data_IF_624759349969
#
_entry.id   IF_624759349969
#
_cell.length_a   1.000
_cell.length_b   1.000
_cell.length_c   1.000
_cell.angle_alpha   90.00
_cell.angle_beta   90.00
_cell.angle_gamma   90.00
#
_symmetry.space_group_name_H-M   'P 1'
#
loop_
_entity.id
_entity.type
_entity.pdbx_description
1 polymer ?
#
# COMPACT_ATOMS: atom_id res chain seq x y z
N UNK A 1 -76.98 -47.69 9.29
CA UNK A 1 -76.74 -47.38 8.21
C UNK A 1 -75.85 -46.06 8.05
N UNK A 2 -75.86 -45.90 9.75
CA UNK A 2 -75.23 -44.79 9.95
C UNK A 2 -73.42 -44.55 10.43
N UNK A 3 -72.65 -45.44 10.40
CA UNK A 3 -71.36 -45.44 10.71
C UNK A 3 -70.25 -44.95 9.59
N UNK A 4 -71.01 -45.47 8.56
CA UNK A 4 -70.84 -44.97 6.96
C UNK A 4 -70.23 -43.08 6.57
N UNK A 5 -71.42 -42.67 7.24
CA UNK A 5 -71.80 -41.42 7.13
C UNK A 5 -70.91 -40.33 8.17
N UNK A 6 -70.92 -40.81 9.14
CA UNK A 6 -69.99 -40.13 9.88
C UNK A 6 -68.33 -40.50 10.32
N UNK A 7 -68.14 -41.50 9.38
CA UNK A 7 -66.40 -41.61 8.75
C UNK A 7 -66.24 -40.84 7.74
N UNK A 8 -67.42 -40.48 6.76
CA UNK A 8 -67.24 -39.42 5.95
C UNK A 8 -66.91 -38.53 6.70
N UNK A 9 -68.26 -37.58 7.29
CA UNK A 9 -67.77 -36.68 7.42
C UNK A 9 -66.75 -36.39 8.62
N UNK A 10 -66.25 -37.20 8.85
CA UNK A 10 -64.68 -37.04 10.22
C UNK A 10 -63.36 -37.06 8.77
N UNK A 11 -63.07 -37.30 7.61
CA UNK A 11 -62.77 -37.35 6.72
C UNK A 11 -62.44 -36.20 6.21
N UNK A 12 -63.75 -35.44 5.82
CA UNK A 12 -64.20 -34.15 5.30
C UNK A 12 -63.31 -32.86 6.49
N UNK A 13 -63.56 -33.14 7.51
CA UNK A 13 -63.26 -32.04 8.71
C UNK A 13 -61.60 -31.84 9.19
N UNK A 14 -61.21 -33.57 8.46
CA UNK A 14 -59.74 -33.91 8.75
C UNK A 14 -58.86 -32.87 7.09
N UNK A 15 -59.95 -32.73 6.08
CA UNK A 15 -59.41 -32.28 4.65
C UNK A 15 -58.93 -30.67 4.89
N UNK A 16 -60.09 -30.37 5.28
CA UNK A 16 -60.29 -29.18 6.09
C UNK A 16 -59.73 -28.13 6.67
N UNK A 17 -59.06 -29.19 7.92
CA UNK A 17 -58.07 -28.55 8.56
C UNK A 17 -56.47 -28.64 7.77
N UNK A 18 -56.81 -29.79 6.90
CA UNK A 18 -55.34 -29.76 6.44
C UNK A 18 -54.93 -28.93 5.41
N UNK A 19 -56.44 -27.75 4.45
CA UNK A 19 -56.50 -26.91 3.62
C UNK A 19 -56.39 -26.01 4.14
N UNK A 20 -56.67 -25.71 5.65
CA UNK A 20 -56.41 -23.99 5.98
C UNK A 20 -54.86 -24.19 6.56
N UNK A 21 -54.29 -25.20 7.10
CA UNK A 21 -52.44 -25.27 7.43
C UNK A 21 -51.96 -24.87 5.93
N UNK A 22 -52.63 -25.53 5.18
CA UNK A 22 -51.59 -25.32 3.79
C UNK A 22 -51.39 -23.83 3.09
N UNK A 23 -52.64 -23.31 3.66
CA UNK A 23 -53.21 -21.60 3.65
C UNK A 23 -52.50 -20.48 4.15
N UNK A 24 -52.58 -21.42 5.32
CA UNK A 24 -51.43 -19.98 6.25
C UNK A 24 -50.19 -20.31 5.86
N UNK A 25 -49.84 -21.76 5.84
CA UNK A 25 -48.21 -21.85 5.28
C UNK A 25 -47.73 -21.05 3.89
N UNK A 26 -48.65 -20.87 2.75
CA UNK A 26 -48.68 -20.31 1.65
C UNK A 26 -48.45 -18.89 2.06
N UNK A 27 -49.48 -18.27 3.14
CA UNK A 27 -49.91 -16.69 3.46
C UNK A 27 -47.98 -16.00 3.68
N UNK A 28 -47.14 -17.33 4.93
CA UNK A 28 -46.08 -17.44 5.38
C UNK A 28 -44.98 -16.98 4.42
N UNK A 29 -44.93 -18.32 3.25
CA UNK A 29 -44.03 -18.33 2.54
C UNK A 29 -43.84 -17.00 1.83
N UNK A 30 -45.17 -16.23 1.03
CA UNK A 30 -45.33 -15.33 0.60
C UNK A 30 -44.87 -14.23 1.09
N UNK A 31 -44.66 -14.26 2.33
CA UNK A 31 -44.34 -13.01 3.29
C UNK A 31 -42.96 -13.43 3.48
N UNK A 32 -42.25 -14.32 3.95
CA UNK A 32 -40.61 -14.64 3.73
C UNK A 32 -40.23 -13.99 2.36
N UNK A 33 -40.85 -14.49 1.42
CA UNK A 33 -40.21 -14.07 0.10
C UNK A 33 -40.27 -12.51 -0.52
N UNK A 34 -41.43 -11.97 0.14
CA UNK A 34 -41.41 -10.67 0.06
C UNK A 34 -40.21 -9.89 0.64
N UNK A 35 -40.05 -10.77 2.14
CA UNK A 35 -38.98 -10.29 3.05
C UNK A 35 -37.57 -9.97 2.31
N UNK A 36 -36.85 -11.54 1.92
CA UNK A 36 -36.11 -11.70 1.15
C UNK A 36 -36.25 -11.13 -0.34
N UNK A 37 -36.89 -10.83 -0.76
CA UNK A 37 -36.98 -9.82 -2.18
C UNK A 37 -36.01 -8.19 -1.66
N UNK A 38 -36.65 -7.68 -0.50
CA UNK A 38 -36.45 -6.52 0.41
C UNK A 38 -35.11 -6.59 0.33
N UNK A 39 -34.42 -7.52 1.06
CA UNK A 39 -32.95 -7.35 1.36
C UNK A 39 -32.09 -7.94 0.20
N UNK A 40 -32.73 -8.36 -0.86
CA UNK A 40 -31.81 -8.58 -1.80
C UNK A 40 -31.53 -7.35 -2.51
N UNK A 41 -32.53 -6.41 -3.06
CA UNK A 41 -32.44 -5.62 -3.52
C UNK A 41 -31.78 -4.35 -2.43
N UNK A 42 -31.63 -4.06 -1.26
CA UNK A 42 -31.05 -2.89 -0.34
C UNK A 42 -28.99 -3.79 -0.42
N UNK A 43 -29.24 -5.11 -0.82
CA UNK A 43 -27.49 -5.83 -0.42
C UNK A 43 -27.36 -4.97 -2.37
N UNK A 44 -27.93 -5.52 -3.13
CA UNK A 44 -27.38 -4.73 -4.56
C UNK A 44 -26.74 -3.32 -4.43
N UNK A 45 -27.92 -2.58 -3.86
CA UNK A 45 -27.76 -1.01 -3.91
C UNK A 45 -26.08 -0.80 -3.03
N UNK A 46 -26.18 -1.51 -1.59
CA UNK A 46 -24.44 -1.53 -1.34
C UNK A 46 -23.72 -2.13 -2.09
N UNK A 47 -23.64 -3.12 -2.36
CA UNK A 47 -22.56 -3.67 -3.76
C UNK A 47 -22.36 -2.58 -4.70
N UNK A 48 -23.57 -1.87 -5.16
CA UNK A 48 -23.03 -1.00 -6.30
C UNK A 48 -22.51 0.22 -5.65
N UNK A 49 -22.72 0.79 -4.23
CA UNK A 49 -21.93 1.73 -3.23
C UNK A 49 -20.52 1.37 -3.30
N UNK A 50 -20.60 -0.01 -3.03
CA UNK A 50 -19.13 -0.64 -3.03
C UNK A 50 -18.25 -0.84 -3.83
N UNK A 51 -18.67 -0.71 -5.01
CA UNK A 51 -18.36 -0.71 -6.60
C UNK A 51 -17.45 0.65 -6.74
N UNK A 52 -18.64 1.63 -6.70
CA UNK A 52 -18.21 3.27 -6.58
C UNK A 52 -17.10 3.45 -5.82
N UNK A 53 -16.94 2.96 -4.56
CA UNK A 53 -15.71 3.73 -3.79
C UNK A 53 -14.39 2.76 -4.24
N UNK A 54 -14.94 1.39 -4.45
CA UNK A 54 -13.38 0.93 -5.08
C UNK A 54 -13.00 1.78 -6.26
N UNK A 55 -13.75 2.09 -7.20
CA UNK A 55 -13.35 2.68 -8.42
C UNK A 55 -12.05 3.85 -8.00
N UNK A 56 -13.21 4.70 -6.65
CA UNK A 56 -12.19 6.12 -6.12
C UNK A 56 -11.04 5.94 -5.85
N UNK A 57 -11.00 4.65 -4.48
CA UNK A 57 -9.69 3.87 -4.17
C UNK A 57 -8.85 4.33 -5.39
N UNK A 58 -9.10 3.01 -6.11
CA UNK A 58 -8.03 2.69 -7.23
C UNK A 58 -7.59 3.99 -8.05
N UNK A 59 -8.66 4.57 -8.66
CA UNK A 59 -8.08 6.12 -9.17
C UNK A 59 -6.78 7.33 -8.50
N UNK A 60 -7.83 7.05 -6.88
CA UNK A 60 -6.68 8.05 -6.19
C UNK A 60 -5.29 7.54 -5.91
N UNK A 61 -5.18 5.90 -5.63
CA UNK A 61 -3.92 5.20 -5.85
C UNK A 61 -3.24 5.43 -6.81
N UNK A 62 -3.24 5.18 -8.07
CA UNK A 62 -2.49 5.50 -9.09
C UNK A 62 -2.51 6.51 -9.10
N UNK A 63 -3.05 7.83 -9.16
CA UNK A 63 -2.42 9.13 -8.93
C UNK A 63 -1.81 9.33 -7.89
N UNK A 64 -1.46 8.85 -6.68
CA UNK A 64 -0.35 9.22 -5.63
C UNK A 64 1.18 8.22 -5.95
N UNK A 65 0.94 7.11 -6.40
CA UNK A 65 1.45 6.64 -7.01
C UNK A 65 2.59 7.13 -8.36
N UNK A 66 1.70 8.14 -9.09
CA UNK A 66 2.56 8.54 -10.46
C UNK A 66 3.18 9.29 -9.52
N UNK A 67 2.64 10.44 -8.70
CA UNK A 67 3.08 11.60 -8.05
C UNK A 67 4.58 10.93 -7.09
N UNK A 68 4.39 10.20 -6.68
CA UNK A 68 5.23 9.17 -5.56
C UNK A 68 6.68 9.06 -7.16
N UNK A 69 6.32 8.72 -8.04
CA UNK A 69 7.23 8.13 -9.19
C UNK A 69 7.92 9.41 -9.61
N UNK A 70 7.09 10.67 -9.72
CA UNK A 70 7.65 11.62 -10.42
C UNK A 70 8.78 12.44 -9.31
N UNK A 71 8.56 12.15 -7.57
CA UNK A 71 9.20 12.96 -6.94
C UNK A 71 10.43 11.99 -6.97
N UNK A 72 10.48 10.74 -6.82
CA UNK A 72 12.00 10.29 -6.95
C UNK A 72 12.48 10.58 -8.18
N UNK A 73 11.91 10.50 -9.36
CA UNK A 73 13.13 11.00 -9.97
C UNK A 73 13.61 12.29 -10.30
N UNK A 74 12.66 13.56 -9.25
CA UNK A 74 13.17 14.55 -9.31
C UNK A 74 14.39 14.83 -8.13
N UNK A 75 13.98 14.00 -6.85
CA UNK A 75 15.10 13.60 -6.08
C UNK A 75 16.35 13.04 -6.75
N UNK A 76 16.32 12.13 -7.51
CA UNK A 76 17.70 11.05 -8.30
C UNK A 76 17.86 12.44 -8.78
N UNK A 77 17.51 13.22 -9.88
CA UNK A 77 18.16 14.65 -10.42
C UNK A 77 18.59 15.19 -9.31
N UNK A 78 17.93 15.50 -8.38
CA UNK A 78 18.53 16.60 -7.83
C UNK A 78 19.78 16.16 -7.16
N UNK A 79 19.87 15.11 -6.75
CA UNK A 79 20.88 14.29 -5.90
C UNK A 79 22.54 14.09 -7.27
N UNK A 80 21.88 14.14 -8.23
CA UNK A 80 23.07 13.73 -9.58
C UNK A 80 23.65 15.05 -9.79
N UNK A 81 22.77 16.27 -9.68
CA UNK A 81 23.41 17.32 -9.37
C UNK A 81 23.94 17.98 -9.03
N UNK A 82 23.38 17.93 -7.56
CA UNK A 82 24.42 18.48 -6.28
C UNK A 82 26.10 17.50 -6.22
N UNK A 83 25.89 16.31 -6.88
CA UNK A 83 27.08 15.65 -6.70
C UNK A 83 27.45 15.37 -8.19
N UNK A 84 27.50 16.45 -9.33
CA UNK A 84 28.25 16.50 -10.20
C UNK A 84 29.64 17.14 -9.93
N UNK A 85 29.48 18.64 -8.98
CA UNK A 85 30.76 18.83 -8.18
C UNK A 85 31.44 18.25 -7.36
N UNK A 86 31.10 16.99 -7.34
CA UNK A 86 31.89 16.22 -6.13
C UNK A 86 32.84 15.60 -6.42
N UNK A 87 34.00 15.18 -6.18
CA UNK A 87 35.43 14.77 -6.26
C UNK A 87 35.42 13.36 -5.54
N UNK A 88 35.55 12.12 -6.00
CA UNK A 88 35.78 11.10 -4.64
C UNK A 88 37.55 10.57 -5.18
N UNK A 89 38.10 11.30 -4.01
CA UNK A 89 39.34 10.76 -3.80
C UNK A 89 39.44 9.13 -2.89
N UNK A 90 40.19 8.17 -3.77
CA UNK A 90 39.80 6.82 -2.83
C UNK A 90 41.53 6.62 -3.30
N UNK A 91 41.82 5.72 -1.60
CA UNK A 91 43.34 4.65 -1.61
C UNK A 91 44.32 6.19 -0.79
N UNK A 92 43.89 6.71 -0.08
CA UNK A 92 44.13 7.81 0.86
C UNK A 92 44.08 7.05 2.18
N UNK A 93 45.71 6.70 2.36
CA UNK A 93 46.44 6.37 3.95
C UNK A 93 45.09 7.02 5.05
N UNK A 94 44.98 6.15 6.23
CA UNK A 94 44.33 6.97 7.25
C UNK A 94 44.65 7.57 8.00
N UNK A 95 46.63 7.13 8.44
CA UNK A 95 46.90 8.51 8.47
C UNK A 95 47.09 9.93 8.33
N UNK A 96 47.11 10.19 6.93
CA UNK A 96 46.57 11.33 6.39
C UNK A 96 45.70 12.39 7.03
N UNK A 97 44.73 11.73 7.65
CA UNK A 97 43.96 12.48 8.46
C UNK A 97 44.49 14.00 9.29
N UNK A 98 45.09 14.18 9.25
CA UNK A 98 46.54 15.14 10.04
C UNK A 98 46.83 16.06 8.92
N UNK A 99 46.90 15.60 7.97
CA UNK A 99 47.37 16.50 6.57
C UNK A 99 46.34 17.34 6.11
N UNK A 100 44.72 16.60 6.52
CA UNK A 100 43.91 17.44 5.76
C UNK A 100 43.20 17.41 4.53
N UNK A 101 42.51 17.10 4.37
CA UNK A 101 41.93 16.50 2.62
C UNK A 101 42.37 17.61 1.74
N UNK A 102 42.06 19.23 2.03
CA UNK A 102 42.68 19.79 0.77
C UNK A 102 44.17 20.17 0.57
N UNK A 103 45.15 19.76 1.79
CA UNK A 103 46.34 19.43 1.53
C UNK A 103 46.82 18.15 0.48
N UNK A 104 46.12 17.09 0.94
CA UNK A 104 46.16 15.74 0.31
C UNK A 104 45.86 16.24 -1.22
N UNK A 105 44.75 16.81 -1.33
CA UNK A 105 44.07 17.20 -3.09
C UNK A 105 45.26 18.46 -3.87
N UNK A 106 45.92 19.23 -2.75
CA UNK A 106 46.58 19.60 -3.85
C UNK A 106 48.08 18.81 -3.80
N UNK A 107 48.60 18.21 -3.51
CA UNK A 107 49.63 17.09 -3.11
C UNK A 107 49.43 16.83 -4.71
N UNK A 108 48.19 15.91 -4.38
CA UNK A 108 47.50 14.99 -6.12
C UNK A 108 47.88 15.62 -7.28
N UNK A 109 47.42 17.02 -6.86
CA UNK A 109 47.06 18.01 -8.53
C UNK A 109 48.32 17.97 -8.83
N UNK A 110 49.20 18.55 -7.72
CA UNK A 110 50.80 18.73 -8.08
C UNK A 110 51.33 18.08 -8.76
N UNK A 111 51.12 16.36 -8.13
CA UNK A 111 52.10 15.76 -8.50
C UNK A 111 51.35 15.24 -9.94
N UNK A 112 50.34 15.13 -10.30
CA UNK A 112 49.38 14.25 -11.62
C UNK A 112 49.08 15.14 -12.65
N UNK A 113 48.34 16.37 -11.87
CA UNK A 113 48.19 17.29 -13.07
C UNK A 113 49.01 18.75 -12.69
N UNK A 114 50.28 18.90 -13.21
CA UNK A 114 51.03 20.01 -13.02
C UNK A 114 49.98 21.20 -14.25
N UNK A 115 49.66 21.12 -14.94
CA UNK A 115 49.17 21.48 -16.00
C UNK A 115 48.00 22.71 -15.24
N UNK A 116 47.27 22.23 -14.57
CA UNK A 116 46.02 22.74 -13.14
C UNK A 116 46.07 23.34 -12.45
N UNK A 117 47.64 23.67 -12.86
CA UNK A 117 48.02 23.97 -10.62
C UNK A 117 47.72 25.93 -11.36
N UNK A 118 47.88 26.30 -12.18
CA UNK A 118 47.35 27.23 -12.75
C UNK A 118 45.93 27.89 -12.76
N UNK A 119 45.27 26.78 -12.76
CA UNK A 119 43.80 26.94 -12.46
C UNK A 119 42.98 27.24 -11.21
N UNK A 120 42.11 28.62 -11.11
CA UNK A 120 41.99 28.63 -9.66
C UNK A 120 40.97 27.78 -9.28
N UNK A 121 41.07 26.19 -8.90
CA UNK A 121 40.17 25.65 -8.61
C UNK A 121 40.00 25.65 -6.99
N UNK A 122 38.28 25.87 -6.98
CA UNK A 122 38.03 26.71 -5.58
C UNK A 122 37.86 24.93 -4.83
N UNK A 123 37.85 24.75 -3.50
CA UNK A 123 37.42 24.01 -2.66
C UNK A 123 36.21 24.80 -1.94
N UNK A 124 35.16 23.78 -2.15
CA UNK A 124 34.01 24.68 -1.59
C UNK A 124 33.82 23.81 0.02
N UNK A 125 34.07 22.51 0.50
CA UNK A 125 33.73 21.77 1.41
C UNK A 125 34.68 20.29 0.93
N UNK A 126 35.71 20.21 1.81
CA UNK A 126 36.20 18.79 1.69
C UNK A 126 35.87 18.19 2.84
N UNK A 127 35.24 16.57 3.05
CA UNK A 127 35.27 15.91 4.23
C UNK A 127 35.55 14.15 3.56
N UNK A 128 35.98 13.85 5.30
CA UNK A 128 36.39 12.30 4.49
C UNK A 128 35.53 11.42 4.75
N UNK A 129 34.77 10.31 3.61
CA UNK A 129 33.80 9.63 3.93
C UNK A 129 33.36 8.50 5.38
N UNK A 130 32.58 8.72 6.33
CA UNK A 130 32.38 8.10 7.03
C UNK A 130 32.78 6.46 6.79
N UNK A 131 33.84 5.57 7.24
CA UNK A 131 34.51 4.37 7.65
C UNK A 131 33.63 3.52 7.56
N UNK A 132 32.70 2.52 6.42
CA UNK A 132 31.78 1.35 7.28
C UNK A 132 32.30 0.50 7.71
N UNK A 133 33.05 0.78 9.38
CA UNK A 133 32.72 -0.04 10.47
C UNK A 133 31.17 -0.97 10.18
N UNK A 134 31.09 -1.74 9.81
CA UNK A 134 29.97 -2.26 10.43
C UNK A 134 29.94 -2.82 11.48
N UNK A 135 29.31 -1.99 12.49
CA UNK A 135 28.96 -2.41 13.81
C UNK A 135 27.98 -3.23 14.14
N UNK A 136 28.52 -4.49 13.84
CA UNK A 136 26.88 -5.67 14.49
C UNK A 136 26.92 -5.54 15.56
N UNK A 137 25.31 -5.22 16.31
CA UNK A 137 25.02 -5.73 17.20
C UNK A 137 24.85 -4.79 18.18
N UNK A 138 23.35 -3.81 18.41
CA UNK A 138 22.61 -3.54 19.19
C UNK A 138 20.93 -3.56 19.25
N UNK A 139 20.94 -4.16 18.33
CA UNK A 139 19.02 -4.19 18.78
C UNK A 139 18.62 -4.89 20.19
N UNK A 140 18.61 -3.51 21.39
CA UNK A 140 17.34 -4.16 22.61
C UNK A 140 18.10 -2.42 22.87
N UNK A 141 16.11 -2.04 22.37
CA UNK A 141 15.48 -1.98 23.48
C UNK A 141 14.32 -1.68 22.14
N UNK A 142 13.03 -2.33 22.25
CA UNK A 142 11.70 -2.07 21.96
C UNK A 142 11.20 -3.78 22.32
N UNK A 143 10.93 -3.57 23.49
CA UNK A 143 9.57 -4.22 24.03
C UNK A 143 9.26 -4.44 25.40
#
# INVERSE_FOLDING_TARGET
MNSKADSLRKELENIRRSQEKLENLFAEIQTELRAVKTRMNNAGERISDVEDRIMEITQSGQQTENQMKKHESNIRYLWDNIKWANLCIIGTPEEEKEKGIENIFEEIMSENFPNLKETDIKIQESKRAPNKVTQTGQLQDIL
#
